data_IF_131958296167
#
_entry.id   IF_131958296167
#
_cell.length_a   1.000
_cell.length_b   1.000
_cell.length_c   1.000
_cell.angle_alpha   90.00
_cell.angle_beta   90.00
_cell.angle_gamma   90.00
#
_symmetry.space_group_name_H-M   'P 1'
#
loop_
_entity.id
_entity.type
_entity.pdbx_description
1 polymer ?
#
# COMPACT_ATOMS: atom_id res chain seq x y z
N UNK A 1 -28.56 0.23 -17.08
CA UNK A 1 -27.39 -0.25 -17.56
C UNK A 1 -26.02 0.23 -18.17
N UNK A 2 -26.34 0.98 -18.43
CA UNK A 2 -24.99 2.27 -18.71
C UNK A 2 -24.05 2.75 -17.86
N UNK A 3 -25.04 2.79 -17.06
CA UNK A 3 -24.40 3.81 -15.69
C UNK A 3 -23.46 2.76 -15.15
N UNK A 4 -24.15 1.59 -14.97
CA UNK A 4 -23.26 0.26 -14.39
C UNK A 4 -21.82 0.36 -14.64
N UNK A 5 -21.75 -0.06 -16.26
CA UNK A 5 -20.47 -0.05 -16.90
C UNK A 5 -19.64 1.05 -17.07
N UNK A 6 -20.04 2.10 -16.78
CA UNK A 6 -19.32 3.16 -16.28
C UNK A 6 -18.80 3.40 -15.18
N UNK A 7 -19.60 2.93 -14.16
CA UNK A 7 -18.87 3.17 -12.74
C UNK A 7 -17.85 1.53 -12.13
N UNK A 8 -18.56 0.67 -13.14
CA UNK A 8 -17.29 -0.67 -13.11
C UNK A 8 -15.48 -0.57 -14.06
N UNK A 9 -15.75 0.28 -14.80
CA UNK A 9 -14.95 0.63 -15.70
C UNK A 9 -14.00 1.99 -14.90
N UNK A 10 -14.50 2.83 -14.09
CA UNK A 10 -14.16 3.51 -13.40
C UNK A 10 -13.26 3.22 -12.27
N UNK A 11 -13.70 2.23 -11.53
CA UNK A 11 -13.48 1.50 -10.55
C UNK A 11 -12.14 0.87 -10.84
N UNK A 12 -11.90 -0.11 -12.21
CA UNK A 12 -10.71 -0.72 -12.20
C UNK A 12 -9.87 0.37 -12.66
N UNK A 13 -9.90 1.13 -13.12
CA UNK A 13 -8.90 2.42 -13.62
C UNK A 13 -8.25 3.08 -12.29
N UNK A 14 -8.99 3.70 -11.21
CA UNK A 14 -8.73 4.07 -9.98
C UNK A 14 -7.75 2.77 -8.82
N UNK A 15 -8.26 1.50 -9.68
CA UNK A 15 -7.76 0.30 -8.70
C UNK A 15 -6.05 0.35 -9.03
N UNK A 16 -5.64 0.66 -10.12
CA UNK A 16 -4.09 0.42 -10.65
C UNK A 16 -3.20 1.38 -9.91
N UNK A 17 -2.33 0.61 -9.52
CA UNK A 17 -1.56 1.41 -8.42
C UNK A 17 0.02 1.43 -9.13
N UNK A 18 0.73 2.02 -9.11
CA UNK A 18 2.02 2.45 -9.52
C UNK A 18 3.10 2.31 -7.89
N UNK A 19 4.04 1.51 -7.66
CA UNK A 19 5.10 1.46 -6.64
C UNK A 19 6.29 2.17 -7.67
N UNK A 20 6.83 2.80 -7.23
CA UNK A 20 8.15 3.01 -7.93
C UNK A 20 9.49 2.11 -7.12
N UNK A 21 10.94 1.47 -7.78
CA UNK A 21 11.85 1.28 -7.36
C UNK A 21 11.94 0.72 -6.03
N UNK A 22 12.56 2.43 -5.23
CA UNK A 22 13.27 2.01 -4.31
C UNK A 22 12.02 2.37 -2.91
N UNK A 23 10.61 2.18 -3.57
CA UNK A 23 9.44 1.59 -2.25
C UNK A 23 8.97 0.44 -2.28
N UNK A 24 8.61 0.05 -0.90
CA UNK A 24 7.52 -0.66 -0.96
C UNK A 24 6.15 -0.79 -0.73
N UNK A 25 5.04 -1.40 -1.34
CA UNK A 25 3.81 -0.97 -0.75
C UNK A 25 3.04 -1.82 0.68
N UNK A 26 2.67 -1.11 1.54
CA UNK A 26 1.91 -1.81 2.92
C UNK A 26 0.24 -1.70 2.21
N UNK A 27 -0.32 -3.17 1.82
CA UNK A 27 -1.72 -3.22 1.86
C UNK A 27 -2.25 -3.78 3.56
N UNK A 28 -3.42 -2.78 3.40
CA UNK A 28 -4.21 -2.79 4.72
C UNK A 28 -5.61 -3.17 3.73
N UNK A 29 -6.07 -4.28 4.37
CA UNK A 29 -7.59 -4.80 4.04
C UNK A 29 -8.80 -4.14 5.18
N UNK A 30 -9.41 -3.91 4.99
CA UNK A 30 -10.51 -3.40 6.33
C UNK A 30 -9.59 -3.34 7.67
N UNK A 31 -8.56 -2.01 7.65
CA UNK A 31 -7.99 -1.88 8.97
C UNK A 31 -6.91 -2.88 8.81
N UNK A 32 -6.35 -4.31 8.58
CA UNK A 32 -5.91 -5.14 9.10
C UNK A 32 -4.65 -5.15 7.86
N UNK A 33 -3.34 -5.40 8.17
CA UNK A 33 -2.24 -5.71 7.45
C UNK A 33 -2.40 -6.87 6.68
N UNK A 34 -2.35 -6.76 5.41
CA UNK A 34 -2.85 -8.05 4.46
C UNK A 34 -1.31 -8.47 4.07
N UNK A 35 -0.73 -7.63 3.01
CA UNK A 35 0.39 -8.14 2.53
C UNK A 35 1.42 -7.26 2.46
N UNK A 36 2.96 -6.87 2.09
CA UNK A 36 3.88 -5.82 1.34
C UNK A 36 3.87 -6.34 0.01
N UNK A 37 4.12 -5.06 -0.98
CA UNK A 37 3.82 -5.05 -2.49
C UNK A 37 5.28 -5.13 -2.91
N UNK A 38 5.77 -5.58 -3.69
CA UNK A 38 7.08 -5.34 -4.40
C UNK A 38 7.01 -3.99 -5.20
N UNK A 39 7.86 -3.16 -6.08
CA UNK A 39 7.99 -2.46 -7.07
C UNK A 39 7.26 -2.83 -8.39
N UNK A 40 6.63 -2.11 -9.24
CA UNK A 40 5.81 -2.34 -10.18
C UNK A 40 4.08 -1.57 -10.08
N UNK A 41 3.59 -2.28 -11.04
CA UNK A 41 1.51 -2.00 -11.30
C UNK A 41 1.25 -3.39 -10.09
N UNK A 42 0.43 -2.88 -9.57
CA UNK A 42 -0.62 -3.31 -9.16
C UNK A 42 -2.18 -2.71 -8.05
N UNK A 43 -2.78 -3.96 -8.64
CA UNK A 43 -4.18 -3.87 -8.40
C UNK A 43 -4.66 -3.46 -6.80
N UNK A 44 -4.54 -2.51 -6.43
CA UNK A 44 -5.57 -1.76 -4.54
C UNK A 44 -7.08 -1.79 -4.81
N UNK A 45 -7.72 -2.36 -4.41
CA UNK A 45 -9.29 -1.44 -4.75
C UNK A 45 -9.75 -0.71 -3.67
N UNK A 46 -9.14 0.99 -4.05
CA UNK A 46 -9.51 1.67 -3.21
C UNK A 46 -10.80 2.18 -2.02
N UNK A 47 -11.47 1.24 -2.76
CA UNK A 47 -12.56 1.30 -1.49
C UNK A 47 -12.29 0.17 0.08
N UNK A 48 -11.68 -0.77 -0.25
CA UNK A 48 -11.81 -1.93 0.82
C UNK A 48 -10.31 -2.14 1.29
N UNK A 49 -9.01 -1.55 0.33
CA UNK A 49 -7.91 -1.21 0.85
C UNK A 49 -7.04 -0.35 0.59
N UNK A 50 -6.16 0.05 1.66
CA UNK A 50 -5.09 1.26 2.00
C UNK A 50 -4.32 0.62 1.26
N UNK A 51 -3.33 1.61 0.61
CA UNK A 51 -1.74 1.39 0.60
C UNK A 51 -0.77 2.24 1.08
N UNK A 52 0.13 2.01 2.03
CA UNK A 52 0.66 3.12 2.62
C UNK A 52 2.28 2.59 1.66
N UNK A 53 2.85 3.75 1.35
CA UNK A 53 3.87 3.46 0.59
C UNK A 53 5.02 3.76 1.01
N UNK A 54 6.07 3.31 1.51
CA UNK A 54 7.48 3.35 2.26
C UNK A 54 8.52 3.62 1.53
N UNK A 55 9.63 4.41 1.63
CA UNK A 55 10.64 4.82 1.11
C UNK A 55 11.66 3.92 1.95
N UNK A 56 12.54 3.19 0.90
CA UNK A 56 13.24 2.67 1.51
C UNK A 56 14.64 2.74 1.30
N UNK A 57 14.64 4.79 0.98
CA UNK A 57 15.82 4.97 1.41
C UNK A 57 16.26 5.40 2.71
N UNK A 58 15.21 5.16 3.38
CA UNK A 58 15.30 5.34 5.26
C UNK A 58 16.19 3.88 5.47
N UNK A 59 17.29 4.04 6.80
CA UNK A 59 17.68 2.82 6.89
C UNK A 59 16.77 1.84 8.02
N UNK A 60 16.08 2.43 8.41
CA UNK A 60 15.07 1.97 9.51
C UNK A 60 13.36 1.06 8.88
N UNK A 61 13.37 1.45 6.96
CA UNK A 61 12.20 0.77 6.30
C UNK A 61 12.07 -0.71 6.45
N UNK A 62 13.80 -1.25 6.57
CA UNK A 62 13.52 -2.46 6.27
C UNK A 62 13.15 -3.10 7.55
N UNK A 63 12.96 -2.13 8.98
CA UNK A 63 13.13 -3.56 9.92
C UNK A 63 11.30 -2.77 10.49
N UNK A 64 10.95 -1.89 10.05
CA UNK A 64 9.48 -1.50 10.10
C UNK A 64 8.70 -2.81 9.04
N UNK A 65 9.25 -2.94 7.86
CA UNK A 65 8.57 -3.89 7.19
C UNK A 65 8.93 -5.09 7.66
N UNK A 66 9.86 -5.66 8.36
CA UNK A 66 9.84 -6.65 8.84
C UNK A 66 8.92 -7.41 10.59
N UNK A 67 9.10 -6.07 11.10
CA UNK A 67 7.91 -6.00 11.83
C UNK A 67 6.45 -6.34 12.09
N UNK A 68 6.04 -5.30 10.89
CA UNK A 68 4.35 -5.62 10.40
C UNK A 68 4.28 -6.94 9.70
N UNK A 69 5.50 -7.40 9.15
CA UNK A 69 4.88 -8.45 8.42
C UNK A 69 5.20 -9.73 9.69
N UNK A 70 5.79 -10.11 10.35
CA UNK A 70 5.36 -10.86 11.83
C UNK A 70 4.46 -10.77 12.09
N UNK A 71 4.33 -9.79 12.95
CA UNK A 71 3.01 -9.61 14.21
C UNK A 71 2.43 -8.16 13.79
N UNK A 72 2.06 -7.51 12.71
CA UNK A 72 1.29 -6.51 11.93
C UNK A 72 1.78 -5.22 12.90
N UNK A 73 2.47 -5.36 13.90
CA UNK A 73 2.66 -3.86 14.78
C UNK A 73 3.55 -2.59 13.58
N UNK A 74 2.76 -1.76 13.56
CA UNK A 74 3.54 -0.92 13.30
C UNK A 74 4.16 0.00 14.22
N UNK A 75 5.25 0.49 14.25
CA UNK A 75 5.79 1.41 15.40
C UNK A 75 5.95 2.94 14.60
N UNK A 76 4.96 3.55 15.37
CA UNK A 76 4.11 4.85 14.78
C UNK A 76 4.87 6.02 14.09
N UNK A 77 5.92 5.84 15.05
CA UNK A 77 7.15 7.17 15.11
C UNK A 77 8.04 6.86 13.67
N UNK A 78 8.19 5.47 13.69
CA UNK A 78 9.08 5.21 12.81
C UNK A 78 8.61 5.53 11.02
N UNK A 79 7.48 5.22 11.64
CA UNK A 79 6.31 4.85 10.42
C UNK A 79 6.09 5.89 9.38
N UNK A 80 5.70 7.41 10.48
CA UNK A 80 5.82 8.35 9.94
C UNK A 80 6.63 8.68 9.27
N UNK A 81 8.30 8.43 9.92
CA UNK A 81 9.43 9.03 9.07
C UNK A 81 10.27 8.44 7.90
N UNK A 82 9.19 7.41 7.93
CA UNK A 82 9.78 6.31 6.58
C UNK A 82 8.70 6.46 5.43
N UNK A 83 6.91 6.68 5.84
CA UNK A 83 6.08 7.18 4.83
C UNK A 83 6.31 8.67 4.01
N UNK A 84 6.03 8.43 2.63
CA UNK A 84 6.40 9.90 2.30
C UNK A 84 4.91 10.72 2.27
N UNK A 85 5.10 11.77 2.75
CA UNK A 85 3.74 12.77 2.85
C UNK A 85 3.59 14.05 2.23
#
# INVERSE_FOLDING_TARGET
MQILLIAVFIIIGVSMRQIKQHHRGIVYFLGKYTKVIEPGWHIVVPILQSLDVINLSHPEASQVIAKIQTNGYIDEEIYKKVINK
#
